data_IF_062824571964
#
_entry.id   IF_062824571964
#
_cell.length_a   1.000
_cell.length_b   1.000
_cell.length_c   1.000
_cell.angle_alpha   90.00
_cell.angle_beta   90.00
_cell.angle_gamma   90.00
#
_symmetry.space_group_name_H-M   'P 1'
#
loop_
_entity.id
_entity.type
_entity.pdbx_description
1 polymer ?
#
# COMPACT_ATOMS: atom_id res chain seq x y z
N UNK A 1 6.45 -11.45 21.06
CA UNK A 1 5.30 -11.89 19.99
C UNK A 1 4.46 -10.61 19.99
N UNK A 2 4.08 -9.76 19.08
CA UNK A 2 3.15 -9.07 19.07
C UNK A 2 1.84 -9.62 19.17
N UNK A 3 1.05 -8.73 19.75
CA UNK A 3 -0.87 -8.99 20.32
C UNK A 3 -1.37 -8.68 18.79
N UNK A 4 -2.69 -9.64 18.40
CA UNK A 4 -2.71 -9.13 17.39
C UNK A 4 -3.42 -7.95 17.02
N UNK A 5 -4.16 -7.00 18.45
CA UNK A 5 -4.03 -5.58 18.09
C UNK A 5 -3.19 -5.01 18.13
N UNK A 6 -2.30 -5.18 18.05
CA UNK A 6 -1.02 -4.07 17.79
C UNK A 6 -0.60 -4.53 16.73
N UNK A 7 -0.49 -5.01 16.18
CA UNK A 7 -0.21 -6.04 14.64
C UNK A 7 -1.07 -5.42 13.67
N UNK A 8 -2.86 -5.34 13.88
CA UNK A 8 -3.76 -4.78 13.73
C UNK A 8 -3.64 -3.02 13.78
N UNK A 9 -3.08 -2.53 14.51
CA UNK A 9 -3.05 -0.74 14.31
C UNK A 9 -2.22 -0.71 13.58
N UNK A 10 -0.69 -1.30 13.39
CA UNK A 10 0.52 -1.07 12.68
C UNK A 10 -0.08 -1.29 11.36
N UNK A 11 -0.70 -2.23 10.60
CA UNK A 11 -1.66 -2.02 9.73
C UNK A 11 -2.44 -1.35 9.58
N UNK A 12 -2.88 -0.65 10.28
CA UNK A 12 -3.97 0.67 10.20
C UNK A 12 -3.59 1.92 9.63
N UNK A 13 -2.21 1.87 10.88
CA UNK A 13 -1.09 3.12 10.74
C UNK A 13 -0.83 3.33 9.46
N UNK A 14 -0.15 2.18 8.80
CA UNK A 14 0.52 1.83 7.59
C UNK A 14 -0.16 2.14 5.82
N UNK A 15 -1.62 1.74 5.95
CA UNK A 15 -2.76 1.47 5.34
C UNK A 15 -3.53 3.20 5.25
N UNK A 16 -3.19 3.67 6.24
CA UNK A 16 -3.93 5.59 6.46
C UNK A 16 -2.60 5.96 6.00
N UNK A 17 -1.62 5.82 6.07
CA UNK A 17 -0.38 6.26 5.64
C UNK A 17 -0.55 6.04 3.93
N UNK A 18 -0.38 5.45 3.52
CA UNK A 18 -0.72 4.82 2.36
C UNK A 18 -1.46 5.63 1.44
N UNK A 19 -3.22 5.59 1.94
CA UNK A 19 -4.32 6.32 1.40
C UNK A 19 -3.89 7.87 1.32
N UNK A 20 -3.37 8.60 2.40
CA UNK A 20 -3.09 9.84 2.68
C UNK A 20 -1.85 10.24 1.10
N UNK A 21 -0.95 9.11 0.62
CA UNK A 21 0.14 9.41 -0.10
C UNK A 21 -0.68 9.13 -1.28
N UNK A 22 -1.44 7.81 -1.41
CA UNK A 22 -2.10 8.53 -2.68
C UNK A 22 -3.34 9.87 -2.77
N UNK A 23 -3.87 10.18 -1.80
CA UNK A 23 -4.31 11.33 -1.87
C UNK A 23 -3.72 12.46 -2.17
N UNK A 24 -2.35 12.28 -1.53
CA UNK A 24 -1.37 13.51 -2.10
C UNK A 24 -0.93 13.69 -3.73
N UNK A 25 -0.94 12.58 -4.24
CA UNK A 25 -0.73 12.14 -5.59
C UNK A 25 -1.57 12.55 -6.50
N UNK A 26 -3.07 11.95 -6.11
CA UNK A 26 -3.68 12.69 -6.95
C UNK A 26 -4.04 13.80 -7.00
N UNK A 27 -3.98 15.04 -5.88
CA UNK A 27 -3.93 16.20 -6.22
C UNK A 27 -2.71 16.86 -6.61
N UNK A 28 -2.10 16.47 -6.89
CA UNK A 28 -0.53 16.80 -7.96
C UNK A 28 -0.87 16.36 -9.26
N UNK A 29 -1.39 15.19 -9.14
CA UNK A 29 -1.65 15.13 -11.14
C UNK A 29 -2.99 15.91 -11.18
N UNK A 30 -3.66 16.05 -10.60
CA UNK A 30 -4.51 16.83 -11.26
C UNK A 30 -4.52 18.12 -11.46
N UNK A 31 -3.72 18.97 -10.22
CA UNK A 31 -2.94 20.32 -10.42
C UNK A 31 -2.02 20.47 -11.69
N UNK A 32 -1.12 19.39 -12.28
CA UNK A 32 -0.47 19.55 -13.29
C UNK A 32 -1.23 18.95 -14.53
N UNK A 33 -2.57 18.59 -14.70
CA UNK A 33 -3.06 18.30 -15.89
C UNK A 33 -2.60 16.86 -16.69
N UNK A 34 -2.57 17.27 -17.40
CA UNK A 34 -2.23 15.42 -18.75
C UNK A 34 -0.86 15.13 -18.44
N UNK A 35 0.44 16.01 -17.49
CA UNK A 35 1.63 15.94 -17.62
C UNK A 35 1.54 14.87 -16.02
N UNK A 36 0.30 14.39 -14.98
CA UNK A 36 0.32 13.86 -14.40
C UNK A 36 -0.19 12.25 -14.39
N UNK A 37 -0.25 12.00 -15.53
CA UNK A 37 -0.83 10.05 -15.48
C UNK A 37 -0.01 9.40 -14.85
N UNK A 38 1.50 9.63 -14.94
CA UNK A 38 2.39 8.88 -14.44
C UNK A 38 2.21 8.78 -12.58
N UNK A 39 1.86 10.26 -12.33
CA UNK A 39 1.92 10.72 -10.89
C UNK A 39 0.37 9.83 -10.11
N UNK A 40 -0.51 9.78 -10.97
CA UNK A 40 -1.90 9.29 -11.05
C UNK A 40 -1.17 7.46 -10.97
N UNK A 41 -0.57 6.80 -11.84
CA UNK A 41 -1.24 5.44 -11.53
C UNK A 41 0.05 5.02 -10.86
N UNK A 42 0.96 5.84 -10.02
CA UNK A 42 1.12 5.32 -8.52
C UNK A 42 0.77 5.92 -7.69
N UNK A 43 -0.07 6.78 -7.84
CA UNK A 43 -1.79 6.73 -6.58
C UNK A 43 -2.40 5.85 -6.53
N UNK A 44 -2.83 5.34 -8.05
CA UNK A 44 -3.80 3.87 -7.67
C UNK A 44 -2.72 2.77 -7.37
N UNK A 45 -1.63 2.82 -7.89
CA UNK A 45 -0.96 1.59 -6.89
C UNK A 45 -0.63 1.47 -5.58
N UNK A 46 -0.53 2.50 -4.72
CA UNK A 46 -0.20 2.99 -3.30
C UNK A 46 -2.21 2.69 -2.73
N UNK A 47 -3.27 3.25 -3.64
CA UNK A 47 -4.24 2.99 -2.98
C UNK A 47 -4.70 1.26 -2.99
N UNK A 48 -4.56 0.94 -4.00
CA UNK A 48 -4.65 -1.01 -4.16
C UNK A 48 -4.05 -1.68 -3.00
N UNK A 49 -2.33 -0.76 -2.62
CA UNK A 49 -1.65 -1.46 -1.81
C UNK A 49 -2.31 -1.07 -0.08
N UNK A 50 -2.51 0.21 0.38
CA UNK A 50 -3.67 0.45 1.45
C UNK A 50 -4.96 -0.34 1.07
N UNK A 51 -5.71 -0.89 0.59
CA UNK A 51 -6.48 -1.79 0.28
C UNK A 51 -6.55 -3.32 0.65
N UNK A 52 -5.41 -3.52 0.18
CA UNK A 52 -5.25 -5.00 0.66
C UNK A 52 -4.75 -5.24 2.77
N UNK A 53 -3.60 -3.58 2.63
CA UNK A 53 -3.93 -4.19 3.97
C UNK A 53 -4.77 -3.72 4.91
N UNK A 54 -5.75 -2.58 4.28
CA UNK A 54 -7.12 -2.40 5.51
C UNK A 54 -7.67 -4.33 5.32
N UNK A 55 -7.86 -4.87 4.05
CA UNK A 55 -8.57 -6.46 4.38
C UNK A 55 -7.64 -6.85 4.93
N UNK A 56 -6.35 -7.00 4.87
CA UNK A 56 -5.54 -7.77 6.39
C UNK A 56 -5.74 -7.88 8.04
N UNK A 57 -5.96 -6.03 7.75
CA UNK A 57 -6.83 -5.85 9.18
C UNK A 57 -7.76 -6.45 9.50
N UNK A 58 -8.69 -6.52 8.91
CA UNK A 58 -10.25 -7.14 9.33
C UNK A 58 -9.79 -8.78 9.64
N UNK A 59 -8.19 -9.19 8.87
CA UNK A 59 -8.70 -10.74 9.39
C UNK A 59 -7.34 -11.10 10.24
N UNK A 60 -7.25 -10.35 10.63
CA UNK A 60 -5.65 -9.91 11.73
C UNK A 60 -6.60 -9.92 13.07
N UNK A 61 -7.57 -9.48 13.24
CA UNK A 61 -8.92 -8.87 13.97
C UNK A 61 -9.53 -10.17 14.58
N UNK A 62 -9.51 -11.55 13.82
CA UNK A 62 -10.02 -12.76 14.33
C UNK A 62 -9.10 -13.75 15.21
N UNK A 63 -9.47 -14.01 16.33
CA UNK A 63 -8.88 -14.71 17.35
C UNK A 63 -8.08 -16.23 17.30
N UNK A 64 -8.53 -16.50 15.67
CA UNK A 64 -7.71 -18.04 15.32
C UNK A 64 -6.71 -17.56 14.22
N UNK A 65 -6.74 -16.17 13.73
CA UNK A 65 -6.39 -15.59 12.45
C UNK A 65 -5.20 -16.39 11.35
N UNK A 66 -4.01 -16.60 12.58
CA UNK A 66 -2.87 -17.34 11.82
C UNK A 66 -1.90 -17.85 13.03
N UNK A 67 -0.91 -18.93 12.50
CA UNK A 67 0.12 -19.54 13.17
C UNK A 67 1.05 -18.51 13.54
N UNK A 68 1.76 -18.79 14.88
CA UNK A 68 2.66 -17.83 15.46
C UNK A 68 3.67 -16.72 14.38
N UNK A 69 4.05 -18.01 13.34
CA UNK A 69 5.02 -17.46 11.97
C UNK A 69 4.91 -16.89 10.98
N UNK A 70 3.12 -17.16 10.80
CA UNK A 70 2.30 -16.51 9.73
C UNK A 70 1.80 -14.55 10.46
N UNK A 71 2.55 -14.54 12.12
CA UNK A 71 1.79 -13.58 12.84
C UNK A 71 2.91 -12.78 12.42
N UNK A 72 4.28 -13.28 12.56
CA UNK A 72 5.57 -12.36 12.61
C UNK A 72 5.80 -11.96 10.90
N UNK A 73 5.87 -12.54 9.93
CA UNK A 73 5.86 -12.46 8.44
C UNK A 73 5.28 -10.97 7.96
N UNK A 74 3.82 -11.41 8.68
CA UNK A 74 3.22 -10.19 7.97
C UNK A 74 3.61 -9.09 9.19
N UNK A 75 3.95 -8.89 10.40
CA UNK A 75 4.10 -7.91 11.13
C UNK A 75 5.60 -7.25 10.32
N UNK A 76 6.40 -8.47 9.95
CA UNK A 76 7.36 -7.91 9.10
C UNK A 76 7.20 -7.22 7.88
N UNK A 77 6.39 -7.58 7.26
CA UNK A 77 6.06 -7.23 5.99
C UNK A 77 5.49 -6.06 5.89
N UNK A 78 4.63 -5.32 6.97
CA UNK A 78 3.69 -4.22 7.56
C UNK A 78 4.71 -3.50 7.65
N UNK A 79 6.11 -3.56 8.64
CA UNK A 79 7.37 -2.73 8.94
C UNK A 79 8.35 -2.48 7.44
N UNK A 80 8.17 -3.58 6.56
CA UNK A 80 9.04 -2.67 5.67
C UNK A 80 8.38 -2.15 4.56
N UNK A 81 6.75 -2.15 4.71
CA UNK A 81 6.09 -1.27 3.58
C UNK A 81 5.46 0.46 4.36
N UNK A 82 5.92 -0.08 5.33
CA UNK A 82 6.11 1.73 5.95
C UNK A 82 7.33 2.22 5.34
N UNK A 83 8.48 2.04 5.49
CA UNK A 83 9.90 2.33 4.86
C UNK A 83 9.92 2.38 3.80
N UNK A 84 9.12 1.56 3.09
CA UNK A 84 8.75 1.79 1.25
C UNK A 84 8.09 3.03 0.94
N UNK A 85 7.17 3.61 2.04
CA UNK A 85 6.19 4.61 1.84
C UNK A 85 7.03 6.04 2.34
N UNK A 86 7.85 6.41 3.06
CA UNK A 86 8.12 7.27 3.33
C UNK A 86 9.13 7.74 2.02
N UNK A 87 9.96 7.42 1.56
CA UNK A 87 10.63 8.31 0.44
C UNK A 87 9.02 8.87 -0.63
N UNK A 88 8.20 8.58 -0.81
CA UNK A 88 7.28 8.93 -1.06
C UNK A 88 6.49 9.85 -0.62
N UNK A 89 5.88 9.72 0.44
CA UNK A 89 5.92 10.88 1.36
C UNK A 89 6.66 11.96 1.94
N UNK A 90 7.83 11.35 1.67
CA UNK A 90 8.95 13.07 1.85
C UNK A 90 8.52 13.98 0.48
N UNK A 91 8.76 13.30 -0.90
CA UNK A 91 8.48 13.82 -2.29
C UNK A 91 7.19 14.83 -2.38
N UNK A 92 6.38 13.86 -1.51
CA UNK A 92 5.03 14.93 -1.36
C UNK A 92 4.74 16.04 -1.06
N UNK A 93 5.61 16.33 0.83
CA UNK A 93 6.03 17.03 1.23
C UNK A 93 6.62 18.51 0.62
N UNK A 94 7.55 18.20 -0.60
CA UNK A 94 8.12 18.90 -1.04
C UNK A 94 7.33 19.25 -2.34
N UNK A 95 6.66 18.60 -3.14
CA UNK A 95 5.60 18.85 -4.39
C UNK A 95 4.48 19.79 -4.10
N UNK A 96 3.86 19.38 -3.38
CA UNK A 96 2.38 20.27 -2.43
C UNK A 96 2.81 21.83 -2.71
N UNK A 97 3.71 22.10 -2.47
CA UNK A 97 3.69 23.35 -1.87
C UNK A 97 4.32 23.95 -2.87
N UNK A 98 5.02 23.22 -3.79
CA UNK A 98 5.42 23.98 -5.27
C UNK A 98 4.35 23.87 -6.07
N UNK A 99 3.19 23.08 -6.03
CA UNK A 99 2.19 22.83 -6.69
C UNK A 99 1.14 24.51 -6.36
N UNK A 100 1.28 24.58 -5.32
CA UNK A 100 0.41 25.60 -4.81
C UNK A 100 1.15 26.93 -5.37
N UNK A 101 2.40 27.20 -5.25
CA UNK A 101 3.36 28.55 -5.80
C UNK A 101 3.04 28.34 -6.75
N UNK A 102 2.79 27.72 -7.98
CA UNK A 102 2.86 27.52 -9.63
C UNK A 102 1.91 27.92 -9.80
N UNK A 103 0.86 27.74 -9.24
CA UNK A 103 -0.48 27.77 -9.69
C UNK A 103 -1.05 29.23 -10.24
N UNK A 104 0.08 30.32 -9.32
CA UNK A 104 -0.53 31.13 -9.92
C UNK A 104 0.11 31.80 -11.72
N UNK A 105 0.56 30.84 -11.86
CA UNK A 105 1.63 31.05 -13.43
C UNK A 105 1.49 29.89 -14.39
N UNK A 106 0.60 30.32 -14.87
CA UNK A 106 0.56 28.82 -16.31
C UNK A 106 1.96 28.40 -16.52
N UNK A 107 2.54 29.22 -17.22
CA UNK A 107 4.03 28.64 -17.59
C UNK A 107 4.83 28.01 -16.55
N UNK A 108 4.93 28.66 -15.43
CA UNK A 108 5.99 27.49 -14.58
C UNK A 108 4.98 26.44 -13.75
N UNK A 109 4.04 26.58 -13.91
CA UNK A 109 2.89 25.33 -13.33
C UNK A 109 3.27 24.12 -14.72
N UNK A 110 3.51 24.31 -16.03
CA UNK A 110 3.69 23.96 -17.36
C UNK A 110 4.80 23.46 -16.88
N UNK A 111 6.39 23.71 -16.78
CA UNK A 111 7.63 23.59 -16.35
C UNK A 111 7.19 22.62 -15.48
N UNK A 112 7.10 22.76 -14.32
CA UNK A 112 6.88 22.12 -12.97
C UNK A 112 6.27 20.65 -13.25
N UNK A 113 5.04 20.67 -14.17
CA UNK A 113 4.36 19.25 -14.92
C UNK A 113 5.02 18.64 -15.54
N UNK A 114 5.96 18.95 -16.39
CA UNK A 114 7.26 18.18 -16.94
C UNK A 114 8.15 17.62 -15.97
N UNK A 115 8.64 18.32 -15.12
CA UNK A 115 9.65 18.03 -14.56
C UNK A 115 9.14 16.74 -13.61
N UNK A 116 7.95 17.19 -12.70
CA UNK A 116 7.39 16.23 -12.18
C UNK A 116 6.92 14.51 -13.43
N UNK A 117 6.30 14.89 -14.11
CA UNK A 117 6.52 14.03 -14.96
C UNK A 117 7.80 13.08 -15.24
N UNK A 118 8.60 14.04 -15.47
CA UNK A 118 9.85 13.38 -15.83
C UNK A 118 10.38 12.29 -14.46
N UNK A 119 10.59 13.15 -13.34
CA UNK A 119 10.44 12.55 -11.97
C UNK A 119 9.87 10.53 -11.92
N UNK A 120 8.50 10.87 -11.93
CA UNK A 120 7.72 9.66 -11.92
C UNK A 120 7.57 9.05 -13.72
N UNK A 121 8.61 9.32 -14.27
CA UNK A 121 8.58 8.26 -15.64
C UNK A 121 10.11 7.53 -15.64
N UNK A 122 10.95 8.66 -14.96
CA UNK A 122 12.94 7.71 -15.29
C UNK A 122 13.08 8.18 -14.72
N UNK A 123 13.02 8.19 -12.79
CA UNK A 123 13.86 8.89 -11.68
C UNK A 123 14.42 7.14 -11.21
N UNK A 124 15.08 6.77 -11.61
CA UNK A 124 15.84 5.63 -10.79
C UNK A 124 15.34 5.10 -9.72
N UNK A 125 15.64 6.18 -8.86
CA UNK A 125 15.71 5.60 -7.25
C UNK A 125 13.71 5.38 -6.72
N UNK A 126 13.11 6.38 -7.88
CA UNK A 126 11.92 6.10 -7.52
C UNK A 126 10.95 5.10 -8.20
N UNK A 127 11.38 4.39 -9.34
CA UNK A 127 11.18 3.24 -10.16
C UNK A 127 11.63 2.50 -9.26
N UNK A 128 12.39 2.25 -8.95
CA UNK A 128 13.13 1.40 -7.68
C UNK A 128 12.03 0.78 -6.26
N UNK A 129 11.41 2.48 -5.71
CA UNK A 129 10.30 2.21 -4.66
C UNK A 129 8.95 1.54 -5.38
N UNK A 130 8.38 1.93 -6.38
CA UNK A 130 7.69 1.35 -7.51
C UNK A 130 7.34 -0.13 -7.25
N UNK A 131 8.85 -0.12 -8.11
CA UNK A 131 8.53 -2.08 -7.86
C UNK A 131 8.87 -2.80 -6.79
N UNK A 132 9.27 -2.13 -5.68
CA UNK A 132 9.49 -2.62 -4.21
C UNK A 132 7.73 -2.67 -3.76
N UNK A 133 7.44 -1.41 -4.15
CA UNK A 133 6.04 -1.65 -3.17
C UNK A 133 4.98 -2.48 -4.14
N UNK A 134 5.52 -3.30 -5.64
CA UNK A 134 4.57 -3.58 -6.08
C UNK A 134 5.02 -5.28 -5.58
N UNK A 135 6.16 -5.24 -5.40
CA UNK A 135 6.62 -6.76 -4.56
C UNK A 135 5.98 -7.53 -3.34
N UNK A 136 5.68 -5.95 -2.86
CA UNK A 136 5.00 -6.27 -1.33
C UNK A 136 3.93 -5.87 -1.41
N UNK A 137 2.98 -5.71 -2.25
CA UNK A 137 1.52 -6.06 -2.63
C UNK A 137 1.28 -7.16 -2.47
N UNK A 138 1.93 -7.88 -3.74
CA UNK A 138 1.91 -9.19 -3.99
C UNK A 138 2.11 -10.17 -2.97
N UNK A 139 3.06 -10.22 -1.94
CA UNK A 139 3.18 -10.71 -1.01
C UNK A 139 2.21 -10.78 0.19
N UNK A 140 1.63 -9.57 0.00
CA UNK A 140 0.98 -9.62 1.24
C UNK A 140 -0.78 -9.66 0.97
N UNK A 141 -1.01 -9.71 -0.79
CA UNK A 141 -2.05 -10.43 -1.07
C UNK A 141 -1.63 -11.82 -0.64
N UNK A 142 -1.14 -12.31 -1.22
CA UNK A 142 -0.65 -14.31 -1.18
C UNK A 142 -0.51 -14.38 0.05
N UNK A 143 -0.30 -13.53 1.06
CA UNK A 143 -0.38 -13.68 2.34
C UNK A 143 -1.93 -13.90 2.65
N UNK A 144 -2.86 -12.65 2.77
CA UNK A 144 -3.91 -12.54 2.66
C UNK A 144 -5.11 -13.81 2.61
N UNK A 145 -4.57 -13.76 1.30
CA UNK A 145 -5.62 -15.58 0.51
C UNK A 145 -5.01 -16.51 1.30
N UNK A 146 -3.66 -17.02 1.78
CA UNK A 146 -3.47 -18.08 2.76
C UNK A 146 -4.06 -18.20 3.88
N UNK A 147 -4.50 -16.60 4.93
CA UNK A 147 -5.47 -16.28 6.02
C UNK A 147 -6.41 -17.16 5.43
N UNK A 148 -7.20 -16.52 4.45
CA UNK A 148 -8.91 -16.84 4.44
C UNK A 148 -8.91 -18.13 3.99
N UNK A 149 -7.85 -18.78 3.01
CA UNK A 149 -8.15 -20.20 3.14
C UNK A 149 -7.77 -20.90 4.16
N UNK A 150 -6.71 -20.24 5.00
CA UNK A 150 -6.85 -21.39 6.56
C UNK A 150 -8.34 -21.50 7.23
N UNK A 151 -8.63 -20.05 7.16
CA UNK A 151 -9.71 -19.83 8.03
C UNK A 151 -10.99 -20.47 7.58
N UNK A 152 -11.30 -21.04 5.87
CA UNK A 152 -12.47 -21.51 5.77
C UNK A 152 -12.04 -22.95 5.63
N UNK A 153 -10.74 -23.41 6.44
CA UNK A 153 -10.39 -24.87 6.08
C UNK A 153 -11.03 -25.06 7.55
N UNK A 154 -10.66 -24.39 8.45
CA UNK A 154 -11.06 -24.53 9.68
C UNK A 154 -12.73 -24.64 9.86
N UNK A 155 -13.29 -23.81 9.39
CA UNK A 155 -14.53 -24.08 9.30
C UNK A 155 -15.70 -25.34 8.61
N UNK A 156 -14.65 -25.77 7.77
CA UNK A 156 -15.36 -26.64 7.31
C UNK A 156 -15.77 -28.52 8.23
N UNK A 157 -16.35 -28.62 8.67
CA UNK A 157 -16.74 -30.17 9.41
C UNK A 157 -16.32 -31.23 8.41
N UNK A 158 -15.17 -31.79 8.55
CA UNK A 158 -15.07 -33.27 8.40
C UNK A 158 -15.52 -33.92 8.29
N UNK A 159 -17.04 -34.46 7.70
CA UNK A 159 -17.75 -35.54 8.14
C UNK A 159 -16.85 -36.86 7.27
N UNK A 160 -16.01 -37.65 8.31
CA UNK A 160 -15.60 -38.32 8.02
C UNK A 160 -16.58 -39.73 8.62
N UNK A 161 -17.39 -40.03 7.24
CA UNK A 161 -18.33 -41.13 7.41
C UNK A 161 -16.98 -42.40 7.76
N UNK A 162 -16.86 -42.89 8.46
CA UNK A 162 -16.54 -44.52 8.90
C UNK A 162 -17.45 -45.11 8.51
N UNK A 163 -17.44 -45.82 7.58
CA UNK A 163 -17.77 -47.42 6.78
C UNK A 163 -17.17 -48.40 7.45
N UNK A 164 -17.52 -48.57 8.33
CA UNK A 164 -17.40 -50.30 9.39
C UNK A 164 -17.48 -51.28 8.19
N UNK A 165 -16.75 -52.25 8.43
CA UNK A 165 -16.96 -53.03 7.03
C UNK A 165 -16.97 -54.34 8.17
#
# INVERSE_FOLDING_TARGET
MADPLSIAASIAGVATAGFAIAKGLYRISDGIGSSGIEVRAYGDEIAAFAKVLSQLRTEVLNPTWASPEVQSLVDDAVHLCDRILEPVKAMLKTLSPLLERFNESKSKLGQFGLRVQWIFSYKEKLLFYRSALNSQHRLLQTLLDLIILQATKDRSPQNIWYVER
#
